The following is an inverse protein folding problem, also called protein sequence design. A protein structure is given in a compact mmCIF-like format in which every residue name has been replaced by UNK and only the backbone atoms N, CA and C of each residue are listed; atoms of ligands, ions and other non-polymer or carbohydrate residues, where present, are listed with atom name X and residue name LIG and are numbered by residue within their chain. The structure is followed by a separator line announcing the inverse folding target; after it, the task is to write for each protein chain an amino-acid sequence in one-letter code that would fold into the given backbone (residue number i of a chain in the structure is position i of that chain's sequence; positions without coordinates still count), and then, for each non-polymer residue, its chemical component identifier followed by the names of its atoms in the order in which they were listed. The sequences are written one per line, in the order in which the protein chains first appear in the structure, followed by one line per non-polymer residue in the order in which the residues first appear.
data_IF_384146910009
#
_entry.id   IF_384146910009
#
_cell.length_a   1.000
_cell.length_b   1.000
_cell.length_c   1.000
_cell.angle_alpha   90.00
_cell.angle_beta   90.00
_cell.angle_gamma   90.00
#
_symmetry.space_group_name_H-M   'P 1'
#
loop_
_entity.id
_entity.type
_entity.pdbx_description
1 polymer ?
#
# COMPACT_ATOMS: atom_id res chain seq x y z
N UNK A 1 12.20 35.68 32.03
CA UNK A 1 11.90 34.27 32.71
C UNK A 1 11.01 33.72 32.31
N UNK A 2 11.88 32.34 31.85
CA UNK A 2 11.67 31.29 30.82
C UNK A 2 11.98 29.61 31.82
N UNK A 3 11.16 29.07 32.16
CA UNK A 3 11.18 28.17 32.39
C UNK A 3 10.43 26.75 31.29
N UNK A 4 11.31 26.32 30.24
CA UNK A 4 11.59 24.60 30.94
C UNK A 4 10.66 23.71 31.29
N UNK A 5 9.94 22.60 30.39
CA UNK A 5 10.06 21.30 30.76
C UNK A 5 9.36 20.69 29.44
N UNK A 6 10.14 20.34 28.87
CA UNK A 6 9.61 18.95 28.16
C UNK A 6 9.90 17.72 28.71
N UNK A 7 9.05 17.43 29.11
CA UNK A 7 8.95 16.31 29.92
C UNK A 7 8.63 15.08 29.15
N UNK A 8 9.69 14.43 28.58
CA UNK A 8 9.75 13.02 27.60
C UNK A 8 8.72 12.10 28.49
N UNK A 9 7.37 11.77 27.89
CA UNK A 9 7.30 10.58 27.81
C UNK A 9 7.44 9.58 28.10
N UNK A 10 8.80 8.81 29.41
CA UNK A 10 8.95 7.70 29.72
C UNK A 10 8.13 7.29 30.24
N UNK A 11 6.96 6.57 29.50
CA UNK A 11 6.10 5.66 30.15
C UNK A 11 6.82 4.25 30.56
N UNK A 12 6.86 4.49 32.01
CA UNK A 12 7.35 3.39 32.93
C UNK A 12 6.41 2.30 32.68
N UNK A 13 6.95 1.66 32.13
CA UNK A 13 6.39 0.30 31.29
C UNK A 13 6.71 -0.82 32.42
N UNK A 14 6.90 -0.27 34.00
CA UNK A 14 7.18 -1.05 35.36
C UNK A 14 6.41 -1.98 35.61
N UNK A 15 6.14 -3.02 34.75
CA UNK A 15 5.86 -4.50 34.76
C UNK A 15 6.85 -5.19 34.16
N UNK A 16 7.95 -5.72 35.04
CA UNK A 16 8.50 -6.78 34.32
C UNK A 16 8.11 -7.81 33.87
N UNK A 17 7.83 -7.54 32.44
CA UNK A 17 7.56 -9.20 31.46
C UNK A 17 8.79 -9.80 32.21
N UNK A 18 8.42 -10.59 32.72
CA UNK A 18 9.38 -12.00 33.25
C UNK A 18 9.40 -12.23 32.22
N UNK A 19 10.72 -12.58 31.62
CA UNK A 19 11.34 -13.59 30.68
C UNK A 19 10.54 -14.60 31.32
N UNK A 20 9.77 -14.98 30.74
CA UNK A 20 9.10 -16.61 31.01
C UNK A 20 10.14 -17.00 30.31
N UNK A 21 10.89 -17.56 30.96
CA UNK A 21 12.35 -18.44 30.34
C UNK A 21 11.56 -19.48 30.14
N UNK A 22 10.76 -19.60 29.26
CA UNK A 22 10.03 -21.34 28.74
C UNK A 22 11.41 -22.06 28.65
N UNK A 23 11.06 -22.94 30.13
CA UNK A 23 12.12 -23.58 31.01
C UNK A 23 13.07 -24.24 29.74
N UNK A 24 14.06 -23.76 29.15
CA UNK A 24 15.21 -25.06 28.28
C UNK A 24 14.30 -25.98 28.07
N UNK A 25 13.51 -26.09 27.41
CA UNK A 25 12.86 -27.54 26.54
C UNK A 25 13.43 -27.97 25.84
N UNK A 26 14.49 -28.49 26.26
CA UNK A 26 15.33 -29.70 25.25
C UNK A 26 14.64 -29.80 23.73
N UNK A 27 15.31 -29.31 23.01
CA UNK A 27 14.24 -29.42 21.35
C UNK A 27 15.05 -30.78 21.23
N UNK A 28 13.85 -32.02 21.22
CA UNK A 28 14.41 -33.39 21.17
C UNK A 28 14.85 -33.31 19.48
N UNK A 29 16.28 -33.38 19.42
CA UNK A 29 16.94 -33.46 17.99
C UNK A 29 16.25 -34.60 17.23
N UNK A 30 15.92 -35.67 17.54
CA UNK A 30 15.11 -36.71 16.86
C UNK A 30 13.78 -35.80 16.20
N UNK A 31 13.02 -35.22 16.65
CA UNK A 31 12.03 -34.58 15.87
C UNK A 31 12.70 -33.36 14.74
N UNK A 32 13.54 -33.57 14.78
CA UNK A 32 14.37 -32.27 13.98
C UNK A 32 15.00 -32.60 12.61
N UNK A 33 14.42 -32.47 11.44
CA UNK A 33 15.12 -32.88 10.06
C UNK A 33 16.80 -32.90 10.31
N UNK A 34 17.27 -33.24 9.87
CA UNK A 34 18.88 -33.69 9.93
C UNK A 34 19.89 -32.40 9.46
N UNK A 35 19.56 -31.95 8.09
CA UNK A 35 19.85 -30.21 7.99
C UNK A 35 19.51 -28.87 8.46
N UNK A 36 18.35 -29.38 9.26
CA UNK A 36 17.78 -28.28 10.49
C UNK A 36 18.63 -28.18 11.50
N UNK A 37 19.13 -29.51 12.00
CA UNK A 37 19.64 -29.68 13.64
C UNK A 37 20.46 -28.66 13.87
N UNK A 38 21.29 -27.98 13.05
CA UNK A 38 22.51 -27.16 13.20
C UNK A 38 21.87 -25.98 13.72
N UNK A 39 20.73 -25.24 12.53
CA UNK A 39 20.37 -24.23 12.77
C UNK A 39 19.86 -23.90 14.42
N UNK A 40 18.81 -24.88 14.36
CA UNK A 40 17.75 -24.93 15.42
C UNK A 40 18.83 -25.67 16.81
N UNK A 41 20.07 -26.08 17.10
CA UNK A 41 20.62 -26.13 18.23
C UNK A 41 21.08 -24.78 18.34
N UNK A 42 21.97 -24.01 17.27
CA UNK A 42 22.27 -22.82 17.54
C UNK A 42 21.42 -21.59 17.57
N UNK A 43 20.27 -22.01 17.80
CA UNK A 43 19.10 -20.73 17.72
C UNK A 43 19.53 -19.75 16.64
N UNK A 44 19.92 -20.22 15.15
CA UNK A 44 19.69 -19.39 14.04
C UNK A 44 18.32 -19.50 13.33
N UNK A 45 17.58 -19.81 14.08
CA UNK A 45 16.18 -19.36 13.48
C UNK A 45 15.52 -18.30 14.50
N UNK A 46 14.54 -17.72 14.05
CA UNK A 46 13.70 -16.51 14.39
C UNK A 46 12.56 -16.77 15.61
N UNK A 47 12.64 -17.12 17.06
CA UNK A 47 11.85 -17.65 18.00
C UNK A 47 11.47 -16.11 18.88
N UNK A 48 10.52 -15.82 18.85
CA UNK A 48 9.42 -14.14 19.42
C UNK A 48 8.38 -15.19 20.31
N UNK A 49 8.57 -15.01 21.53
CA UNK A 49 7.06 -15.03 22.51
C UNK A 49 7.48 -14.14 23.52
N UNK A 50 6.56 -12.83 23.91
CA UNK A 50 5.58 -12.38 22.87
C UNK A 50 6.02 -11.25 21.88
N UNK A 51 5.40 -10.67 20.74
CA UNK A 51 5.96 -10.00 19.81
C UNK A 51 5.71 -8.44 20.44
N UNK A 52 6.83 -7.39 20.83
CA UNK A 52 6.69 -6.12 21.11
C UNK A 52 7.11 -5.38 19.65
N UNK A 53 6.80 -4.38 19.43
CA UNK A 53 6.84 -3.70 18.05
C UNK A 53 8.56 -3.69 18.01
N UNK A 54 9.11 -3.38 18.99
CA UNK A 54 11.13 -3.56 18.81
C UNK A 54 11.07 -4.94 18.10
N UNK A 55 10.54 -5.85 18.66
CA UNK A 55 11.17 -7.47 18.13
C UNK A 55 10.51 -7.70 16.53
N UNK A 56 9.68 -6.73 16.03
CA UNK A 56 8.69 -6.65 14.61
C UNK A 56 10.22 -6.83 13.97
N UNK A 57 10.98 -5.27 14.09
CA UNK A 57 11.96 -4.80 12.67
C UNK A 57 13.41 -5.53 13.92
N UNK A 58 13.98 -5.81 14.96
CA UNK A 58 15.08 -6.33 14.95
C UNK A 58 15.60 -7.59 13.84
N UNK A 59 14.29 -8.19 13.59
CA UNK A 59 15.19 -9.47 12.39
C UNK A 59 14.40 -8.74 11.15
N UNK A 60 13.91 -7.33 10.36
CA UNK A 60 13.56 -6.82 9.64
C UNK A 60 15.43 -6.33 9.08
N UNK A 61 16.19 -6.43 8.27
CA UNK A 61 17.17 -6.20 8.43
C UNK A 61 16.90 -5.68 6.49
N UNK A 62 16.97 -4.28 6.65
CA UNK A 62 16.86 -3.61 5.24
C UNK A 62 18.62 -2.47 5.24
N UNK A 63 18.78 -2.41 3.92
CA UNK A 63 20.07 -1.37 4.16
C UNK A 63 19.51 0.05 3.65
N UNK A 64 19.92 0.71 4.76
CA UNK A 64 18.83 2.46 4.74
C UNK A 64 19.83 2.67 3.06
N UNK A 65 18.65 3.62 2.56
CA UNK A 65 18.71 4.35 1.14
C UNK A 65 18.16 5.60 1.10
N UNK A 66 17.39 6.00 1.36
CA UNK A 66 16.81 7.41 1.53
C UNK A 66 17.21 8.21 1.92
N UNK A 67 17.56 9.58 1.32
CA UNK A 67 17.78 10.74 1.26
C UNK A 67 17.46 11.96 1.65
N UNK A 68 17.95 13.20 1.78
CA UNK A 68 16.73 14.44 1.93
C UNK A 68 16.64 14.63 0.49
N UNK A 69 17.15 14.12 -0.70
CA UNK A 69 17.50 14.72 -2.19
C UNK A 69 16.33 13.52 -2.55
N UNK A 70 16.42 12.18 -2.08
CA UNK A 70 15.47 11.22 -2.97
C UNK A 70 14.28 11.90 -2.76
N UNK A 71 13.92 11.83 -4.49
CA UNK A 71 12.39 11.68 -5.26
C UNK A 71 11.69 10.83 -4.69
N UNK A 72 10.80 10.88 -3.80
CA UNK A 72 9.64 10.45 -3.65
C UNK A 72 8.23 10.27 -3.96
N UNK A 73 8.29 9.33 -4.33
CA UNK A 73 6.89 9.19 -5.11
C UNK A 73 5.64 8.27 -3.94
N UNK A 74 4.44 9.15 -3.23
CA UNK A 74 3.77 7.61 -2.88
C UNK A 74 2.51 7.54 -3.48
N UNK A 75 1.70 6.45 -3.16
CA UNK A 75 0.60 5.89 -4.15
C UNK A 75 -0.03 4.83 -3.30
N UNK A 76 -1.47 5.04 -2.95
CA UNK A 76 -2.16 4.03 -2.74
C UNK A 76 -3.16 4.59 -1.38
N UNK A 77 -3.44 3.61 -0.50
CA UNK A 77 -4.87 4.14 -0.09
C UNK A 77 -4.49 5.11 0.67
N UNK A 78 -5.78 5.87 1.39
CA UNK A 78 -5.31 6.46 2.36
C UNK A 78 -4.81 7.23 3.81
N UNK A 79 -3.88 5.76 3.60
CA UNK A 79 -2.86 5.40 4.31
C UNK A 79 -1.91 5.62 4.05
N UNK A 80 -1.51 5.90 2.86
CA UNK A 80 -0.04 6.82 1.81
C UNK A 80 0.00 7.87 2.18
N UNK A 81 -1.52 8.81 2.42
CA UNK A 81 -1.32 9.98 2.31
C UNK A 81 -1.04 10.56 3.87
N UNK A 82 -0.73 9.51 4.82
CA UNK A 82 0.13 10.13 6.36
C UNK A 82 1.68 9.46 6.11
N UNK A 83 1.73 8.72 5.03
CA UNK A 83 3.53 8.35 5.15
C UNK A 83 3.64 9.95 4.24
N UNK A 84 2.91 10.38 3.24
CA UNK A 84 3.27 11.57 2.31
C UNK A 84 3.32 12.70 3.20
N UNK A 85 2.39 13.02 4.04
CA UNK A 85 2.43 13.92 5.07
C UNK A 85 3.46 14.17 6.20
N UNK A 86 4.10 12.56 6.16
CA UNK A 86 4.81 12.79 7.49
C UNK A 86 6.57 13.15 6.65
N UNK A 87 6.76 12.73 5.40
CA UNK A 87 7.43 13.20 4.54
C UNK A 87 7.75 14.39 4.27
N UNK A 88 6.56 15.05 3.81
CA UNK A 88 6.22 16.64 3.91
C UNK A 88 7.05 17.48 5.18
N UNK A 89 6.28 17.48 5.91
CA UNK A 89 6.76 17.93 7.39
C UNK A 89 8.17 17.63 7.68
N UNK A 90 8.48 16.81 7.12
CA UNK A 90 10.19 16.28 7.59
C UNK A 90 11.16 17.06 6.74
N UNK A 91 10.56 17.63 5.68
CA UNK A 91 11.41 18.42 4.48
C UNK A 91 12.12 17.07 3.15
N UNK A 92 11.42 16.24 3.44
CA UNK A 92 11.80 15.43 2.33
C UNK A 92 11.41 15.76 0.79
N UNK A 93 12.43 15.36 -0.15
CA UNK A 93 11.40 15.58 -1.54
C UNK A 93 10.43 14.52 -1.71
N UNK A 94 9.05 14.78 -1.91
CA UNK A 94 7.93 14.57 -2.28
C UNK A 94 7.29 14.52 -3.65
N UNK A 95 7.22 14.13 -4.72
CA UNK A 95 6.64 14.32 -5.69
C UNK A 95 5.15 14.40 -5.31
N UNK A 96 4.15 15.57 -6.40
CA UNK A 96 2.76 15.36 -6.48
C UNK A 96 1.81 14.24 -6.74
N UNK A 97 1.47 14.00 -5.94
CA UNK A 97 0.54 12.80 -6.43
C UNK A 97 -0.87 13.41 -7.23
N UNK A 98 -0.49 12.87 -8.07
CA UNK A 98 -1.89 13.03 -9.23
C UNK A 98 -3.10 12.55 -9.64
N UNK A 99 -2.46 11.24 -8.88
CA UNK A 99 -3.57 10.10 -9.19
C UNK A 99 -4.75 10.00 -7.93
N UNK A 100 -4.85 11.00 -7.24
CA UNK A 100 -5.81 10.67 -5.92
C UNK A 100 -5.68 9.30 -4.97
N UNK A 101 -6.35 8.49 -4.52
CA UNK A 101 -6.23 7.17 -3.96
C UNK A 101 -6.44 6.30 -4.81
N UNK A 102 -5.21 5.50 -4.50
CA UNK A 102 -5.35 4.13 -5.98
C UNK A 102 -5.20 2.56 -4.71
N UNK A 103 -6.36 1.94 -4.49
CA UNK A 103 -6.47 0.95 -3.87
C UNK A 103 -6.04 -0.76 -4.73
N UNK A 104 -6.31 -1.17 -5.57
CA UNK A 104 -6.07 -2.09 -6.24
C UNK A 104 -4.92 -2.53 -6.85
N UNK A 105 -4.08 -3.13 -6.62
CA UNK A 105 -3.18 -3.99 -7.86
C UNK A 105 -3.48 -3.96 -9.47
N UNK A 106 -4.76 -3.78 -9.78
CA UNK A 106 -4.89 -3.75 -11.23
C UNK A 106 -5.33 -1.87 -11.79
N UNK A 107 -5.67 -0.94 -10.45
CA UNK A 107 -5.74 0.27 -10.96
C UNK A 107 -3.90 0.91 -10.72
N UNK A 108 -3.16 0.10 -9.71
CA UNK A 108 -1.58 0.86 -10.41
C UNK A 108 -1.33 0.38 -11.70
N UNK A 109 -1.44 -0.90 -12.37
CA UNK A 109 -1.44 -1.29 -13.45
C UNK A 109 -1.49 -0.70 -14.39
N UNK A 110 -3.05 -0.27 -14.58
CA UNK A 110 -3.48 0.52 -15.68
C UNK A 110 -3.05 2.41 -15.55
N UNK A 111 -2.56 2.28 -13.93
CA UNK A 111 -1.71 3.84 -14.20
C UNK A 111 -0.08 3.82 -14.81
N UNK A 112 0.64 2.81 -14.24
CA UNK A 112 1.61 2.37 -15.15
C UNK A 112 0.90 2.43 -16.55
N UNK A 113 0.16 1.60 -17.22
CA UNK A 113 -0.44 1.53 -18.35
C UNK A 113 -0.34 2.61 -19.49
N UNK A 114 -1.51 3.41 -18.58
CA UNK A 114 -1.51 4.41 -19.52
C UNK A 114 -0.76 6.13 -19.51
N UNK A 115 0.24 5.97 -18.41
CA UNK A 115 1.32 6.60 -18.55
C UNK A 115 2.35 5.93 -19.28
N UNK A 116 3.05 4.94 -19.37
CA UNK A 116 4.24 4.33 -20.68
C UNK A 116 3.94 4.01 -21.48
N UNK A 117 2.91 3.50 -22.15
CA UNK A 117 2.14 2.52 -23.00
C UNK A 117 0.40 3.06 -23.45
N UNK A 118 0.37 4.11 -23.65
CA UNK A 118 -0.79 4.97 -23.93
C UNK A 118 -1.31 4.33 -24.96
N UNK A 119 -1.30 3.74 -26.05
CA UNK A 119 -1.62 3.40 -27.20
C UNK A 119 -2.10 1.85 -27.23
N UNK A 120 -1.39 1.31 -25.98
CA UNK A 120 -2.61 -0.18 -25.30
C UNK A 120 -3.59 0.34 -24.14
N UNK A 121 -3.91 1.48 -24.02
CA UNK A 121 -4.70 2.15 -23.31
C UNK A 121 -6.13 3.11 -23.78
N UNK A 122 -7.08 1.91 -23.80
CA UNK A 122 -8.35 2.40 -24.92
C UNK A 122 -9.29 1.74 -24.13
N UNK A 123 -9.81 2.31 -22.56
CA UNK A 123 -10.82 1.46 -22.34
C UNK A 123 -12.32 1.75 -23.28
N UNK A 124 -13.10 0.85 -23.27
CA UNK A 124 -14.53 0.99 -23.62
C UNK A 124 -15.89 1.93 -23.50
N UNK A 125 -14.77 2.32 -22.07
CA UNK A 125 -16.03 3.43 -21.28
C UNK A 125 -14.82 4.52 -20.82
N UNK A 126 -14.45 5.39 -21.70
CA UNK A 126 -13.39 6.65 -21.54
C UNK A 126 -13.89 7.59 -20.99
N UNK A 127 -15.07 7.77 -20.55
CA UNK A 127 -15.50 8.76 -19.51
C UNK A 127 -17.17 8.08 -18.96
N UNK A 128 -17.48 8.75 -17.74
CA UNK A 128 -18.58 8.89 -17.24
C UNK A 128 -19.15 10.52 -17.38
N UNK A 129 -20.80 9.92 -17.96
CA UNK A 129 -20.99 11.68 -18.17
C UNK A 129 -21.89 11.92 -16.54
N UNK A 130 -21.75 12.87 -16.36
CA UNK A 130 -22.84 13.21 -15.03
C UNK A 130 -23.25 14.70 -15.56
N UNK A 131 -24.17 15.43 -15.51
CA UNK A 131 -24.84 16.50 -15.27
C UNK A 131 -24.37 17.13 -17.33
N UNK A 132 -24.02 16.37 -18.39
CA UNK A 132 -23.46 16.98 -19.16
C UNK A 132 -21.62 17.03 -18.68
N UNK A 133 -21.70 16.95 -17.63
CA UNK A 133 -19.64 16.56 -17.55
C UNK A 133 -19.49 15.63 -17.66
N UNK A 134 -17.95 15.40 -18.00
CA UNK A 134 -17.14 14.43 -18.37
C UNK A 134 -16.17 14.36 -17.21
N UNK A 135 -16.34 13.00 -16.68
CA UNK A 135 -15.73 12.50 -15.83
C UNK A 135 -14.77 11.34 -16.30
N UNK A 136 -13.46 11.29 -15.72
CA UNK A 136 -12.75 10.11 -15.82
C UNK A 136 -13.18 8.89 -15.22
N UNK A 137 -13.41 7.91 -15.18
CA UNK A 137 -13.92 6.62 -14.23
C UNK A 137 -12.97 6.15 -13.70
N UNK A 138 -11.39 5.91 -13.62
CA UNK A 138 -10.12 5.26 -13.40
C UNK A 138 -9.83 6.07 -12.18
N UNK A 139 -10.09 7.23 -12.19
CA UNK A 139 -8.93 7.81 -10.75
C UNK A 139 -10.22 8.01 -9.93
N UNK A 140 -9.80 8.40 -8.46
CA UNK A 140 -11.16 9.24 -7.83
C UNK A 140 -10.47 10.83 -7.59
N UNK A 141 -11.09 11.51 -7.52
CA UNK A 141 -10.97 12.48 -6.98
C UNK A 141 -10.70 13.28 -5.72
N UNK A 142 -10.38 14.36 -5.35
CA UNK A 142 -10.42 14.78 -3.60
C UNK A 142 -11.96 14.69 -3.45
N UNK A 143 -13.06 14.97 -3.88
CA UNK A 143 -14.51 15.28 -3.92
C UNK A 143 -15.48 13.39 -3.72
N UNK A 144 -14.34 12.79 -4.09
CA UNK A 144 -14.85 11.07 -4.11
C UNK A 144 -16.07 10.92 -4.99
N UNK A 145 -15.70 12.02 -6.52
CA UNK A 145 -16.25 11.42 -7.87
C UNK A 145 -15.20 11.00 -8.51
N UNK A 146 -15.86 10.93 -9.74
CA UNK A 146 -14.77 10.48 -10.77
C UNK A 146 -13.42 12.09 -10.81
N UNK A 147 -12.34 12.30 -11.42
CA UNK A 147 -11.74 12.99 -12.32
C UNK A 147 -12.17 13.87 -13.31
N UNK A 148 -12.33 15.30 -12.88
CA UNK A 148 -13.56 15.92 -13.88
C UNK A 148 -12.24 16.76 -15.23
N UNK A 149 -12.86 16.34 -16.42
CA UNK A 149 -12.11 16.40 -17.33
C UNK A 149 -12.99 17.69 -18.18
N UNK A 150 -14.06 17.91 -18.05
CA UNK A 150 -14.08 19.06 -18.89
C UNK A 150 -15.87 19.01 -18.73
N UNK A 151 -16.26 20.24 -19.56
CA UNK A 151 -17.72 20.00 -20.04
C UNK A 151 -17.93 20.02 -21.40
N UNK A 152 -17.13 19.35 -21.98
CA UNK A 152 -17.49 18.69 -23.30
C UNK A 152 -16.61 17.44 -23.79
N UNK A 153 -16.58 16.99 -24.63
CA UNK A 153 -15.84 15.44 -25.22
C UNK A 153 -14.55 16.02 -25.56
N UNK A 154 -14.51 17.35 -26.22
CA UNK A 154 -13.26 18.05 -26.96
C UNK A 154 -11.81 18.14 -26.01
N UNK A 155 -12.68 18.92 -24.38
CA UNK A 155 -12.08 19.48 -23.85
C UNK A 155 -11.40 18.02 -22.95
N UNK A 156 -12.45 17.34 -22.54
CA UNK A 156 -12.66 16.24 -21.90
C UNK A 156 -11.22 15.29 -22.46
N UNK A 157 -10.91 15.16 -23.84
CA UNK A 157 -10.23 14.47 -24.74
C UNK A 157 -8.68 14.97 -24.08
N UNK A 158 -8.68 16.27 -24.18
CA UNK A 158 -7.31 17.10 -24.37
C UNK A 158 -6.82 17.51 -22.54
N UNK A 159 -7.94 17.53 -21.69
CA UNK A 159 -7.34 17.35 -20.29
C UNK A 159 -6.53 15.37 -20.13
N UNK A 160 -7.53 14.83 -20.62
CA UNK A 160 -6.83 13.26 -20.01
C UNK A 160 -5.57 12.87 -20.94
N UNK A 161 -5.27 13.62 -21.98
CA UNK A 161 -3.95 13.63 -22.94
C UNK A 161 -3.25 14.21 -21.86
N UNK A 162 -3.36 15.26 -21.35
CA UNK A 162 -2.31 16.15 -19.97
C UNK A 162 -2.45 15.18 -19.03
N UNK A 163 -3.00 14.51 -18.63
CA UNK A 163 -2.84 13.95 -17.17
C UNK A 163 -2.06 12.58 -17.61
N UNK A 164 -2.28 12.08 -18.76
CA UNK A 164 -1.03 11.08 -19.27
C UNK A 164 -0.06 11.08 -19.45
N UNK A 165 0.27 12.38 -20.04
CA UNK A 165 1.78 13.02 -19.87
C UNK A 165 2.18 13.53 -18.85
N UNK A 166 1.40 14.41 -18.12
CA UNK A 166 2.27 14.17 -16.66
C UNK A 166 2.35 13.53 -15.50
N UNK A 167 1.38 12.26 -15.67
CA UNK A 167 1.63 10.98 -15.22
C UNK A 167 3.16 10.35 -15.13
N UNK A 168 3.34 10.19 -16.74
CA UNK A 168 4.76 9.74 -17.69
C UNK A 168 5.59 10.30 -16.51
N UNK A 169 5.48 11.65 -17.02
CA UNK A 169 6.61 13.12 -15.74
C UNK A 169 6.94 12.09 -14.85
N UNK A 170 6.04 12.49 -13.97
CA UNK A 170 6.23 12.40 -12.23
C UNK A 170 6.32 10.68 -12.18
N UNK A 171 6.49 10.17 -12.88
CA UNK A 171 6.62 8.34 -13.00
C UNK A 171 8.13 8.63 -13.11
N UNK A 172 8.55 9.26 -14.12
CA UNK A 172 9.93 8.88 -14.62
C UNK A 172 10.60 9.90 -13.37
N UNK A 173 10.45 10.91 -12.85
CA UNK A 173 11.01 11.82 -11.70
C UNK A 173 11.42 10.83 -10.99
N UNK A 174 10.54 9.82 -10.00
CA UNK A 174 11.07 8.84 -9.38
C UNK A 174 12.23 8.54 -9.20
N UNK A 175 12.70 8.31 -7.84
CA UNK A 175 13.53 7.76 -7.26
C UNK A 175 13.52 6.51 -6.70
N UNK A 176 12.13 6.48 -5.65
CA UNK A 176 11.30 5.27 -4.50
C UNK A 176 9.81 5.53 -5.18
N UNK A 177 9.43 5.12 -5.67
CA UNK A 177 7.98 4.48 -5.65
C UNK A 177 7.51 3.94 -3.89
N UNK A 178 6.76 4.70 -3.35
CA UNK A 178 6.01 3.73 -2.27
C UNK A 178 4.37 3.39 -2.51
N UNK A 179 3.96 1.89 -2.26
CA UNK A 179 2.66 2.10 -3.23
C UNK A 179 2.44 0.81 -2.10
N UNK A 180 0.90 1.29 -1.51
CA UNK A 180 0.27 0.79 -0.20
C UNK A 180 -1.22 0.49 -0.88
N UNK A 181 -0.76 -0.93 -0.97
CA UNK A 181 -1.66 -1.77 -1.23
C UNK A 181 -3.15 -2.07 -0.57
N UNK A 182 -4.19 -1.67 -1.16
CA UNK A 182 -5.37 -0.84 -0.39
C UNK A 182 -6.08 -2.60 -0.36
N UNK A 183 -6.89 -2.85 -1.20
CA UNK A 183 -7.65 -4.16 -1.25
C UNK A 183 -7.76 -4.83 -2.94
N UNK A 184 -8.17 -6.30 -2.96
CA UNK A 184 -8.47 -7.36 -4.03
C UNK A 184 -9.65 -6.87 -4.40
N UNK A 185 -10.91 -6.25 -3.94
CA UNK A 185 -12.35 -6.12 -4.38
C UNK A 185 -12.37 -4.93 -5.20
N UNK A 186 -12.76 -5.01 -6.48
CA UNK A 186 -13.12 -4.07 -7.44
C UNK A 186 -14.47 -3.83 -8.06
N UNK A 187 -14.42 -2.60 -8.81
CA UNK A 187 -16.01 -2.62 -10.09
C UNK A 187 -14.74 -2.51 -11.51
N UNK A 188 -15.27 -3.33 -12.41
CA UNK A 188 -15.00 -3.33 -13.67
C UNK A 188 -16.04 -3.67 -14.98
N UNK A 189 -15.43 -2.75 -15.86
CA UNK A 189 -16.07 -3.08 -17.10
C UNK A 189 -16.02 -4.38 -17.26
N UNK A 190 -17.15 -5.16 -17.74
CA UNK A 190 -17.71 -6.53 -18.61
C UNK A 190 -16.93 -7.01 -19.44
N UNK A 191 -16.30 -6.31 -20.59
CA UNK A 191 -15.66 -6.11 -21.69
C UNK A 191 -14.16 -6.33 -22.12
N UNK A 192 -13.41 -5.26 -21.17
CA UNK A 192 -12.25 -4.90 -21.40
C UNK A 192 -11.47 -5.41 -19.63
N UNK A 193 -12.38 -5.25 -18.91
CA UNK A 193 -12.17 -5.84 -17.46
C UNK A 193 -11.38 -4.07 -16.56
N UNK A 194 -11.43 -2.99 -17.48
CA UNK A 194 -10.80 -2.09 -16.79
C UNK A 194 -11.52 -1.91 -15.66
N UNK A 195 -11.08 -1.37 -14.80
CA UNK A 195 -11.42 -1.21 -12.87
C UNK A 195 -11.41 0.22 -12.78
N UNK A 196 -12.83 0.66 -12.40
CA UNK A 196 -12.99 2.10 -12.11
C UNK A 196 -12.69 2.06 -10.41
N UNK A 197 -12.44 3.64 -10.02
CA UNK A 197 -11.83 3.78 -8.85
C UNK A 197 -13.20 3.49 -7.62
N UNK A 198 -14.47 2.94 -7.81
CA UNK A 198 -14.89 2.99 -7.30
C UNK A 198 -16.53 2.02 -7.94
N UNK A 199 -17.11 2.03 -7.31
CA UNK A 199 -18.58 1.28 -7.65
C UNK A 199 -19.18 2.65 -8.49
N UNK A 200 -19.92 2.23 -9.81
CA UNK A 200 -20.37 3.69 -10.05
C UNK A 200 -21.89 3.97 -9.65
N UNK A 201 -22.30 5.53 -9.59
CA UNK A 201 -23.27 6.11 -9.09
C UNK A 201 -24.49 5.08 -9.57
N UNK A 202 -26.34 5.10 -8.99
CA UNK A 202 -27.21 5.25 -9.57
C UNK A 202 -27.25 5.49 -11.05
N UNK A 203 -26.85 6.71 -11.35
CA UNK A 203 -26.92 7.28 -12.65
C UNK A 203 -26.15 6.49 -14.06
N UNK A 204 -25.15 5.93 -13.80
CA UNK A 204 -24.03 5.38 -14.04
C UNK A 204 -24.19 3.81 -14.88
N UNK A 205 -24.53 3.13 -13.48
CA UNK A 205 -24.65 1.78 -12.87
C UNK A 205 -25.34 0.97 -14.21
N UNK A 206 -24.68 0.39 -14.84
CA UNK A 206 -25.55 -0.57 -15.71
C UNK A 206 -24.95 -1.97 -15.54
N UNK A 207 -25.70 -3.31 -15.04
CA UNK A 207 -25.26 -4.37 -14.79
C UNK A 207 -24.70 -5.42 -16.12
N UNK A 208 -25.15 -4.78 -17.40
CA UNK A 208 -24.60 -5.78 -18.71
C UNK A 208 -23.18 -4.82 -18.72
N UNK A 209 -22.83 -3.36 -18.13
CA UNK A 209 -21.83 -3.42 -18.31
C UNK A 209 -20.47 -3.02 -17.45
N UNK A 210 -21.24 -3.12 -16.12
CA UNK A 210 -20.74 -3.28 -14.83
C UNK A 210 -20.44 -4.34 -13.91
N UNK A 211 -19.62 -4.82 -13.80
CA UNK A 211 -19.13 -5.86 -12.85
C UNK A 211 -18.56 -5.61 -11.38
N UNK A 212 -18.82 -6.31 -10.62
CA UNK A 212 -18.11 -6.52 -9.26
C UNK A 212 -16.91 -7.61 -9.72
N UNK A 213 -15.87 -7.65 -9.16
CA UNK A 213 -14.74 -8.36 -9.67
C UNK A 213 -14.06 -8.74 -8.38
N UNK A 214 -13.07 -10.01 -7.69
CA UNK A 214 -12.55 -9.73 -6.47
C UNK A 214 -11.22 -10.57 -7.13
N UNK A 215 -10.28 -9.93 -6.86
CA UNK A 215 -9.25 -10.21 -7.79
C UNK A 215 -8.31 -11.84 -6.56
N UNK A 216 -7.95 -12.65 -7.56
CA UNK A 216 -6.91 -13.61 -6.82
C UNK A 216 -5.72 -13.26 -6.61
N UNK A 217 -5.17 -14.20 -5.87
CA UNK A 217 -3.47 -13.68 -5.96
C UNK A 217 -2.62 -13.73 -7.17
N UNK A 218 -3.30 -14.64 -7.97
CA UNK A 218 -2.35 -14.79 -9.41
C UNK A 218 -2.87 -13.30 -10.50
N UNK A 219 -3.72 -13.08 -10.02
CA UNK A 219 -4.44 -11.49 -10.68
C UNK A 219 -3.50 -10.51 -10.28
N UNK A 220 -3.47 -10.58 -8.82
CA UNK A 220 -2.70 -9.50 -8.10
C UNK A 220 -0.94 -9.69 -8.74
N UNK A 221 -0.67 -11.02 -8.38
CA UNK A 221 0.92 -11.07 -8.71
C UNK A 221 1.25 -10.68 -10.60
N UNK A 222 0.45 -10.70 -11.28
CA UNK A 222 0.22 -10.64 -12.70
C UNK A 222 0.17 -9.16 -12.98
N UNK A 223 -0.92 -8.59 -12.14
CA UNK A 223 -0.97 -6.83 -11.97
C UNK A 223 0.39 -6.69 -12.24
N UNK A 224 0.78 -7.16 -10.38
CA UNK A 224 2.41 -6.50 -9.65
C UNK A 224 3.48 -6.31 -10.77
N UNK A 225 3.34 -7.46 -10.91
CA UNK A 225 4.78 -8.13 -12.25
C UNK A 225 4.84 -6.89 -13.39
N UNK A 226 3.60 -6.66 -13.89
CA UNK A 226 3.25 -5.96 -15.55
C UNK A 226 3.87 -4.27 -14.54
N UNK A 227 3.30 -4.14 -13.49
CA UNK A 227 3.39 -2.28 -12.69
C UNK A 227 5.13 -2.15 -12.60
N UNK A 228 5.79 -3.02 -11.78
CA UNK A 228 7.10 -3.34 -11.60
C UNK A 228 8.23 -3.39 -12.91
N UNK A 229 7.64 -4.39 -13.50
CA UNK A 229 8.72 -4.44 -14.72
C UNK A 229 8.71 -3.47 -15.85
N UNK A 230 7.39 -3.17 -15.81
CA UNK A 230 6.96 -1.42 -17.83
C UNK A 230 7.20 -0.38 -16.31
N UNK A 231 7.38 -0.24 -15.51
CA UNK A 231 7.94 1.14 -14.72
C UNK A 231 9.78 0.53 -14.51
N UNK A 232 10.00 -0.02 -14.06
CA UNK A 232 11.13 0.08 -14.22
C UNK A 232 12.16 -0.22 -15.60
N UNK A 233 11.57 -0.86 -16.49
CA UNK A 233 12.15 -0.76 -18.02
C UNK A 233 12.04 0.70 -18.68
N UNK A 234 11.30 1.59 -18.26
CA UNK A 234 10.98 3.03 -18.28
C UNK A 234 12.15 3.93 -17.03
N UNK A 235 12.23 3.22 -16.15
CA UNK A 235 13.09 3.86 -15.07
C UNK A 235 13.92 2.64 -14.46
N UNK A 236 14.98 2.71 -15.03
CA UNK A 236 15.71 1.30 -14.34
C UNK A 236 16.48 1.84 -13.11
N UNK A 237 16.72 2.83 -12.75
CA UNK A 237 17.27 3.03 -10.85
C UNK A 237 16.05 2.81 -10.01
N UNK A 238 14.93 3.21 -10.65
CA UNK A 238 14.29 3.13 -9.51
C UNK A 238 13.65 1.90 -8.60
N UNK A 239 13.66 2.16 -6.46
CA UNK A 239 13.63 1.24 -5.55
C UNK A 239 12.09 1.55 -5.69
N UNK A 240 11.07 0.36 -5.30
CA UNK A 240 9.79 0.18 -4.82
C UNK A 240 10.20 0.08 -3.95
N UNK A 241 9.10 0.44 -2.79
CA UNK A 241 8.78 0.04 -0.98
C UNK A 241 6.94 -0.29 -1.24
N UNK A 242 6.78 -1.54 -1.27
CA UNK A 242 5.45 -2.01 -1.22
C UNK A 242 4.90 -2.06 0.45
N UNK A 243 3.66 -1.72 0.44
CA UNK A 243 3.12 -2.10 2.09
C UNK A 243 1.85 -2.19 1.56
N UNK A 244 1.38 -2.79 2.74
CA UNK A 244 -0.26 -3.28 3.00
C UNK A 244 -1.36 -2.11 3.75
N UNK A 245 -2.00 -1.69 3.50
CA UNK A 245 -3.03 -0.72 4.19
C UNK A 245 -3.40 -1.37 5.33
N UNK A 246 -3.10 -0.94 6.21
CA UNK A 246 -4.17 -1.40 7.76
C UNK A 246 -5.76 -1.22 7.54
N UNK A 247 -5.89 -0.39 6.71
CA UNK A 247 -7.43 0.23 6.90
C UNK A 247 -8.27 -0.67 6.00
N UNK A 248 -9.03 -1.15 7.35
CA UNK A 248 -10.55 -2.50 6.76
C UNK A 248 -11.11 -1.99 5.77
N UNK A 249 -11.95 -2.79 4.68
CA UNK A 249 -13.22 -2.58 4.27
C UNK A 249 -14.26 -1.80 4.89
N UNK A 250 -14.96 -0.97 4.03
CA UNK A 250 -16.01 -0.60 5.13
C UNK A 250 -17.31 -1.46 4.48
N UNK A 251 -17.28 -1.99 3.36
CA UNK A 251 -18.42 -2.68 2.21
C UNK A 251 -17.48 -3.53 1.38
N UNK A 252 -18.12 -4.67 1.84
CA UNK A 252 -17.88 -5.89 0.69
C UNK A 252 -19.47 -6.18 -0.37
N UNK A 253 -18.82 -6.58 -1.66
CA UNK A 253 -20.03 -7.36 -2.34
C UNK A 253 -19.97 -8.02 -2.47
N UNK A 254 -19.06 -9.16 -1.83
CA UNK A 254 -19.22 -10.75 -1.89
C UNK A 254 -20.15 -11.01 -1.32
N UNK A 255 -21.03 -12.19 -1.83
CA UNK A 255 -21.93 -12.69 -1.46
C UNK A 255 -21.25 -13.93 0.12
N UNK A 256 -22.29 -13.72 0.78
CA UNK A 256 -21.97 -14.58 2.56
C UNK A 256 -20.96 -14.42 3.69
N UNK A 257 -19.64 -12.79 3.06
CA UNK A 257 -18.94 -12.14 3.78
C UNK A 257 -19.61 -11.05 4.20
N UNK A 258 -19.33 -10.82 5.38
CA UNK A 258 -18.67 -9.42 6.15
C UNK A 258 -18.55 -8.65 5.79
N UNK A 259 -17.90 -7.71 5.92
CA UNK A 259 -16.42 -6.55 5.24
C UNK A 259 -15.33 -6.94 6.41
N UNK A 260 -15.69 -7.33 7.73
CA UNK A 260 -14.20 -7.35 7.84
C UNK A 260 -13.70 -9.22 7.93
N UNK A 261 -14.28 -9.82 7.30
CA UNK A 261 -13.96 -11.03 6.92
C UNK A 261 -13.58 -10.95 5.99
N UNK A 262 -14.17 -10.43 4.55
CA UNK A 262 -13.82 -10.01 3.25
C UNK A 262 -12.25 -8.90 3.44
N UNK A 263 -11.98 -8.02 4.58
CA UNK A 263 -10.81 -7.89 4.97
C UNK A 263 -9.78 -8.50 5.17
N UNK A 264 -10.04 -9.29 5.63
CA UNK A 264 -9.09 -10.25 6.01
C UNK A 264 -8.35 -10.92 5.12
N UNK A 265 -9.17 -11.90 4.11
CA UNK A 265 -8.97 -12.22 2.99
C UNK A 265 -8.40 -11.26 2.03
N UNK A 266 -8.92 -9.79 1.95
CA UNK A 266 -8.12 -9.24 0.94
C UNK A 266 -6.78 -8.82 1.62
N UNK A 267 -6.10 -8.57 2.87
CA UNK A 267 -5.05 -8.27 3.22
C UNK A 267 -4.07 -9.21 3.10
N UNK A 268 -4.81 -10.50 3.92
CA UNK A 268 -3.67 -11.80 3.66
C UNK A 268 -3.63 -12.09 1.64
N UNK A 269 -3.72 -11.57 1.17
CA UNK A 269 -3.77 -12.06 -0.18
C UNK A 269 -2.64 -11.01 -0.94
N UNK A 270 -2.75 -9.66 -0.48
CA UNK A 270 -1.86 -8.82 -1.21
C UNK A 270 -0.36 -8.20 -0.05
N UNK A 271 -0.76 -9.33 0.83
CA UNK A 271 0.25 -9.47 2.12
C UNK A 271 1.43 -10.40 1.38
N UNK A 272 0.92 -11.64 0.89
CA UNK A 272 1.77 -13.03 0.46
C UNK A 272 1.80 -12.15 -0.60
N UNK A 273 1.18 -11.69 -1.56
CA UNK A 273 1.79 -10.84 -3.02
C UNK A 273 3.19 -9.96 -2.56
N UNK A 274 3.19 -9.33 -1.70
CA UNK A 274 3.75 -7.90 -1.71
C UNK A 274 5.07 -8.86 -1.21
N UNK A 275 5.10 -9.85 -0.37
CA UNK A 275 5.94 -10.38 0.19
C UNK A 275 7.48 -11.31 -0.86
N UNK A 276 6.09 -11.86 -2.01
CA UNK A 276 6.67 -12.29 -2.52
C UNK A 276 7.18 -12.00 -3.62
N UNK A 277 6.74 -10.94 -3.94
CA UNK A 277 7.80 -9.79 -5.20
C UNK A 277 8.92 -9.11 -4.51
N UNK A 278 9.06 -8.76 -3.13
CA UNK A 278 10.32 -8.80 -2.58
C UNK A 278 11.60 -10.09 -2.92
N UNK A 279 10.62 -11.39 -3.38
CA UNK A 279 12.14 -12.59 -3.26
C UNK A 279 12.33 -12.29 -4.62
N UNK A 280 11.27 -11.87 -5.81
CA UNK A 280 11.81 -11.43 -7.49
C UNK A 280 12.34 -10.18 -7.43
N UNK A 281 12.10 -9.56 -6.73
CA UNK A 281 12.95 -7.92 -7.60
C UNK A 281 14.14 -7.19 -6.10
N UNK A 282 15.16 -7.39 -6.93
CA UNK A 282 16.05 -6.89 -5.72
C UNK A 282 16.07 -5.54 -5.20
N UNK A 283 15.20 -5.23 -6.36
CA UNK A 283 15.02 -3.54 -6.24
C UNK A 283 13.62 -3.08 -5.56
N UNK A 284 13.38 -4.24 -4.56
CA UNK A 284 11.56 -4.55 -4.41
C UNK A 284 11.46 -4.28 -2.86
N UNK A 285 11.22 -3.70 -1.95
CA UNK A 285 11.11 -3.56 -0.78
C UNK A 285 9.55 -3.59 0.01
N UNK A 286 9.74 -4.29 1.31
CA UNK A 286 8.53 -4.10 1.84
C UNK A 286 8.60 -3.55 3.71
N UNK A 287 7.89 -2.40 3.40
CA UNK A 287 7.45 -2.22 4.71
C UNK A 287 6.01 -2.55 5.40
N UNK A 288 6.63 -2.77 7.06
CA UNK A 288 5.53 -3.39 8.01
C UNK A 288 4.64 -3.05 8.42
N UNK A 289 3.79 -2.12 7.17
CA UNK A 289 2.79 -0.98 8.23
C UNK A 289 1.89 -2.03 8.36
N UNK A 290 1.42 -3.19 7.67
CA UNK A 290 -0.05 -3.57 8.23
C UNK A 290 0.20 -4.36 9.33
N UNK A 291 1.27 -4.60 9.85
CA UNK A 291 1.43 -5.82 11.01
C UNK A 291 1.93 -5.12 12.31
N UNK A 292 2.50 -4.04 12.16
CA UNK A 292 2.86 -2.88 13.29
C UNK A 292 1.51 -2.53 13.67
N UNK A 293 0.57 -2.05 12.64
CA UNK A 293 -1.08 -1.90 13.10
C UNK A 293 -1.32 -2.93 13.64
N UNK A 294 -1.71 -4.14 13.45
CA UNK A 294 -1.96 -5.44 13.60
C UNK A 294 -1.74 -6.02 14.76
N UNK A 295 -0.90 -5.28 15.37
CA UNK A 295 -0.03 -5.92 16.71
C UNK A 295 -0.59 -5.74 17.34
N UNK A 296 -1.95 -4.64 17.99
CA UNK A 296 -2.46 -3.82 18.88
C UNK A 296 -3.62 -3.07 18.08
N UNK A 297 -4.68 -3.95 17.96
CA UNK A 297 -5.77 -3.06 17.16
C UNK A 297 -6.46 -2.13 17.71
N UNK A 298 -6.71 -2.64 19.32
CA UNK A 298 -7.28 -2.10 20.31
C UNK A 298 -6.69 -0.62 20.61
N UNK A 299 -5.10 -0.64 20.74
CA UNK A 299 -4.32 0.84 20.86
C UNK A 299 -4.30 1.42 19.34
N UNK A 300 -4.46 0.98 18.36
CA UNK A 300 -3.93 1.66 17.32
C UNK A 300 -5.07 2.34 16.29
N UNK A 301 -6.45 1.74 16.55
CA UNK A 301 -7.27 2.25 15.30
C UNK A 301 -8.13 3.23 16.77
N UNK A 302 -8.75 4.36 15.77
CA UNK A 302 -9.90 5.00 16.45
C UNK A 302 -10.84 4.06 17.36
N UNK A 303 -11.79 4.64 17.77
CA UNK A 303 -13.01 4.63 18.39
C UNK A 303 -14.15 3.81 17.03
N UNK A 304 -13.58 4.75 15.66
CA UNK A 304 -14.42 3.38 14.38
C UNK A 304 -13.79 1.79 14.31
N UNK A 305 -13.17 1.79 14.90
CA UNK A 305 -12.35 0.50 14.20
C UNK A 305 -11.62 0.46 13.04
N UNK A 306 -11.48 1.63 12.20
CA UNK A 306 -11.10 1.82 10.39
C UNK A 306 -9.85 2.62 10.10
N UNK A 307 -10.27 3.97 10.76
CA UNK A 307 -9.09 4.64 10.61
C UNK A 307 -7.78 4.64 12.31
N UNK A 308 -7.09 4.41 11.85
CA UNK A 308 -5.77 4.57 12.30
C UNK A 308 -5.70 5.85 12.76
N UNK A 309 -5.14 6.04 14.87
CA UNK A 309 -4.65 6.98 15.24
C UNK A 309 -3.38 7.62 14.98
N UNK A 310 -2.84 8.86 15.65
CA UNK A 310 -1.73 9.31 15.59
C UNK A 310 -0.37 8.37 16.00
N UNK A 311 -0.66 7.73 17.17
CA UNK A 311 0.36 7.18 17.74
C UNK A 311 0.85 5.83 17.00
N UNK A 312 -0.20 5.06 15.97
CA UNK A 312 -0.45 3.95 15.16
C UNK A 312 0.80 4.50 14.19
N UNK A 313 0.69 6.00 13.63
CA UNK A 313 0.91 6.43 12.62
C UNK A 313 2.48 6.77 12.57
N UNK A 314 2.86 7.53 14.04
CA UNK A 314 3.89 7.96 14.49
C UNK A 314 4.68 6.77 14.62
N UNK A 315 4.13 5.55 15.70
CA UNK A 315 4.63 4.08 15.31
C UNK A 315 5.56 3.94 14.10
N UNK A 316 4.58 3.75 12.80
CA UNK A 316 5.28 3.04 11.96
C UNK A 316 6.27 4.02 10.96
N UNK A 317 5.86 5.51 11.11
CA UNK A 317 6.88 6.48 10.80
C UNK A 317 8.22 6.45 11.37
N UNK A 318 8.34 5.97 13.02
CA UNK A 318 9.63 5.68 13.55
C UNK A 318 9.87 5.10 13.02
N UNK A 319 9.70 3.40 12.78
CA UNK A 319 9.88 2.52 12.09
C UNK A 319 10.42 2.70 10.64
N UNK A 320 9.91 3.36 9.75
CA UNK A 320 9.80 3.41 8.12
C UNK A 320 11.41 4.55 8.00
N UNK A 321 11.45 5.23 9.15
CA UNK A 321 13.23 6.14 9.51
C UNK A 321 13.83 5.46 9.83
N UNK A 322 13.55 4.38 11.03
CA UNK A 322 14.93 3.48 11.26
C UNK A 322 15.07 2.43 9.82
N UNK A 323 14.65 1.63 9.16
CA UNK A 323 14.78 0.72 8.45
C UNK A 323 15.30 1.48 7.12
N UNK A 324 14.75 2.48 6.67
CA UNK A 324 14.65 2.93 5.21
C UNK A 324 15.82 4.41 5.06
N UNK A 325 15.82 5.01 6.07
CA UNK A 325 16.41 6.81 6.05
C UNK A 325 18.31 6.65 6.35
N UNK A 326 18.72 7.02 5.59
CA UNK A 326 20.05 7.47 6.12
C UNK A 326 20.44 7.84 6.94
N UNK A 327 21.10 7.29 8.01
CA UNK A 327 21.85 8.01 9.51
C UNK A 327 22.48 9.62 9.54
#
# INVERSE_FOLDING_TARGET
MFPRLVRLYRYKLNKKYEIARYGKHRIDNSRIPEPLREIVTNNEYVAASPYPVERLVEEFKTTPFITRETRILTMGSCFADELNKWLQRNQYQVLKNIWGAVFTPQSFAQIIRYSFEPENWNPVEPFWIIDGKYYYPYLKSSFGTGMLLGDNEAEANQNLRRHFQESAEKLGEAELAVWTLGLVELWRNRQDHATYFQLPTAEIYDPNIHEFHCLTYEEVMEHMRYSISTYKKHNPGLKILLSVSPIPLRVTFREQLGPYIATQYSKSVLHAAALRLTEEYRDVYYMPSYEITRMNPALYYKQDGRHVNELCVDTVMDIFQKLYIEA
#
